data_IF_332353224054
#
_entry.id   IF_332353224054
#
_cell.length_a   1.000
_cell.length_b   1.000
_cell.length_c   1.000
_cell.angle_alpha   90.00
_cell.angle_beta   90.00
_cell.angle_gamma   90.00
#
_symmetry.space_group_name_H-M   'P 1'
#
loop_
_entity.id
_entity.type
_entity.pdbx_description
1 polymer ?
#
# COMPACT_ATOMS: atom_id res chain seq x y z
N UNK A 1 -2.89 -17.86 8.51
CA UNK A 1 -3.73 -17.37 7.49
C UNK A 1 -2.89 -15.93 7.42
N UNK A 2 -2.84 -15.11 5.97
CA UNK A 2 -1.82 -13.85 6.10
C UNK A 2 -3.06 -13.09 6.14
N UNK A 3 -2.73 -11.54 6.80
CA UNK A 3 -4.15 -11.05 6.63
C UNK A 3 -3.57 -10.00 5.70
N UNK A 4 -4.28 -9.46 5.02
CA UNK A 4 -4.10 -8.24 4.19
C UNK A 4 -3.35 -7.23 4.65
N UNK A 5 -3.79 -6.43 5.82
CA UNK A 5 -2.43 -5.36 6.48
C UNK A 5 -1.41 -6.17 6.27
N UNK A 6 -1.01 -7.68 6.65
CA UNK A 6 0.13 -8.12 6.48
C UNK A 6 0.90 -8.27 5.35
N UNK A 7 0.21 -8.65 4.47
CA UNK A 7 0.59 -8.37 2.97
C UNK A 7 0.62 -6.85 2.56
N UNK A 8 0.39 -6.25 2.94
CA UNK A 8 0.81 -4.57 2.65
C UNK A 8 2.00 -4.16 3.13
N UNK A 9 2.33 -4.47 4.63
CA UNK A 9 4.22 -4.52 5.33
C UNK A 9 4.74 -5.35 4.21
N UNK A 10 4.39 -6.41 3.99
CA UNK A 10 5.44 -7.15 3.64
C UNK A 10 5.90 -6.82 2.01
N UNK A 11 4.69 -6.24 1.06
CA UNK A 11 4.79 -5.64 -0.12
C UNK A 11 5.90 -4.46 -0.18
N UNK A 12 5.72 -3.76 0.97
CA UNK A 12 6.30 -2.33 0.93
C UNK A 12 7.76 -2.50 1.30
N UNK A 13 8.12 -3.54 2.07
CA UNK A 13 9.48 -4.28 2.29
C UNK A 13 9.76 -4.44 1.12
N UNK A 14 9.57 -5.18 0.10
CA UNK A 14 9.71 -5.96 -1.05
C UNK A 14 10.42 -7.06 -1.13
N UNK A 15 10.44 -7.52 -2.14
CA UNK A 15 10.77 -9.06 -1.87
C UNK A 15 11.88 -9.49 -1.69
N UNK A 16 13.00 -8.74 -2.21
CA UNK A 16 14.88 -9.08 -1.96
C UNK A 16 14.90 -9.12 -0.66
N UNK A 17 14.33 -7.61 0.31
CA UNK A 17 14.34 -7.75 1.63
C UNK A 17 13.79 -8.83 2.33
N UNK A 18 12.42 -9.26 1.97
CA UNK A 18 11.30 -10.13 2.52
C UNK A 18 12.10 -11.88 2.38
N UNK A 19 12.96 -12.34 1.16
CA UNK A 19 13.62 -13.57 1.19
C UNK A 19 14.93 -13.39 1.74
N UNK A 20 15.63 -11.85 2.51
CA UNK A 20 17.07 -11.84 2.73
C UNK A 20 16.88 -12.12 4.18
N UNK A 21 15.27 -11.93 4.74
CA UNK A 21 14.84 -12.11 6.41
C UNK A 21 14.52 -13.58 6.43
N UNK A 22 13.99 -13.92 5.47
CA UNK A 22 13.97 -15.47 5.96
C UNK A 22 15.02 -16.24 6.19
N UNK A 23 16.23 -15.67 5.20
CA UNK A 23 17.18 -16.44 4.95
C UNK A 23 18.38 -16.29 6.22
N UNK A 24 18.20 -14.95 6.50
CA UNK A 24 18.29 -14.51 7.96
C UNK A 24 17.95 -15.35 9.07
N UNK A 25 16.88 -16.03 9.78
CA UNK A 25 16.20 -16.31 10.03
C UNK A 25 16.85 -18.07 10.03
N UNK A 26 16.34 -18.78 8.94
CA UNK A 26 16.97 -20.03 8.93
C UNK A 26 18.79 -20.05 9.01
N UNK A 27 19.36 -19.32 9.16
CA UNK A 27 21.08 -19.22 9.69
C UNK A 27 21.32 -19.20 11.22
N UNK A 28 20.16 -18.12 11.46
CA UNK A 28 20.38 -17.88 12.94
C UNK A 28 19.58 -18.47 13.97
N UNK A 29 18.48 -18.70 13.90
CA UNK A 29 17.23 -19.46 14.32
C UNK A 29 17.81 -21.39 15.10
N UNK A 30 18.12 -20.82 16.13
CA UNK A 30 18.63 -22.33 16.44
C UNK A 30 17.16 -23.49 16.85
N UNK A 31 16.17 -22.62 16.33
CA UNK A 31 14.78 -23.85 16.19
C UNK A 31 14.75 -24.17 15.12
N UNK A 32 15.48 -23.46 13.85
CA UNK A 32 15.36 -23.57 11.97
C UNK A 32 16.14 -24.65 11.82
N UNK A 33 17.49 -24.81 12.36
CA UNK A 33 18.69 -25.62 12.10
C UNK A 33 18.56 -26.94 11.09
N UNK A 34 17.22 -27.82 11.70
CA UNK A 34 16.90 -29.10 10.86
C UNK A 34 15.64 -29.42 9.94
N UNK A 35 15.14 -27.82 9.60
CA UNK A 35 14.14 -27.69 8.57
C UNK A 35 14.73 -27.85 7.38
N UNK A 36 13.80 -28.65 6.41
CA UNK A 36 14.07 -28.11 4.68
C UNK A 36 13.73 -26.56 4.46
N UNK A 37 15.22 -26.49 4.45
CA UNK A 37 15.40 -24.90 3.84
C UNK A 37 14.79 -24.55 2.53
N UNK A 38 14.33 -25.54 1.36
CA UNK A 38 14.26 -25.21 0.60
C UNK A 38 12.31 -24.88 0.31
N UNK A 39 11.93 -26.12 1.69
CA UNK A 39 10.67 -26.26 1.54
C UNK A 39 10.20 -24.36 2.30
N UNK A 40 11.23 -23.95 2.73
CA UNK A 40 10.74 -23.01 3.78
C UNK A 40 10.89 -22.01 2.75
N UNK A 41 12.10 -21.64 1.50
CA UNK A 41 11.86 -20.67 0.62
C UNK A 41 10.93 -21.03 -0.54
N UNK A 42 10.09 -22.15 -0.71
CA UNK A 42 9.36 -22.34 -1.24
C UNK A 42 8.10 -21.77 -0.86
N UNK A 43 7.50 -21.52 0.38
CA UNK A 43 6.67 -20.89 0.87
C UNK A 43 6.31 -19.28 1.19
N UNK A 44 8.00 -18.97 1.41
CA UNK A 44 8.19 -17.49 1.40
C UNK A 44 7.94 -16.88 -0.01
N UNK A 45 8.27 -17.65 -0.84
CA UNK A 45 7.77 -17.31 -2.63
C UNK A 45 6.27 -17.01 -2.48
N UNK A 46 5.56 -18.16 -1.92
CA UNK A 46 4.07 -18.53 -2.56
C UNK A 46 3.64 -17.54 -1.27
N UNK A 47 3.92 -17.22 -0.31
CA UNK A 47 3.49 -15.54 0.95
C UNK A 47 3.78 -14.35 -0.24
N UNK A 48 4.71 -14.26 -0.75
CA UNK A 48 4.85 -12.87 -1.30
C UNK A 48 3.87 -12.44 -2.46
N UNK A 49 4.33 -13.82 -3.40
CA UNK A 49 3.19 -13.62 -4.92
C UNK A 49 1.75 -13.66 -4.13
N UNK A 50 1.20 -14.47 -3.37
CA UNK A 50 0.13 -14.34 -3.11
C UNK A 50 -0.33 -12.69 -2.44
N UNK A 51 0.54 -11.98 -1.57
CA UNK A 51 0.60 -10.93 -1.26
C UNK A 51 0.33 -9.71 -1.85
N UNK A 52 1.14 -10.05 -3.16
CA UNK A 52 1.23 -9.04 -4.12
C UNK A 52 0.04 -9.08 -5.25
N UNK A 53 -0.61 -10.42 -5.18
CA UNK A 53 -2.07 -10.41 -5.98
C UNK A 53 -3.19 -9.63 -5.32
N UNK A 54 -2.90 -9.92 -3.74
CA UNK A 54 -4.36 -9.44 -2.87
C UNK A 54 -3.99 -8.26 -2.92
N UNK A 55 -2.79 -7.09 -3.26
CA UNK A 55 -2.45 -5.35 -2.90
C UNK A 55 -2.19 -5.11 -3.99
N UNK A 56 -2.20 -5.83 -5.02
CA UNK A 56 -1.98 -5.39 -6.04
C UNK A 56 -2.76 -4.18 -6.78
N UNK A 57 -2.17 -2.80 -7.34
CA UNK A 57 -2.59 -1.53 -8.03
C UNK A 57 -2.85 -2.26 -9.38
N UNK A 58 -4.10 -1.77 -9.85
CA UNK A 58 -4.31 -1.65 -11.60
C UNK A 58 -3.11 -0.90 -12.27
N UNK A 59 -3.47 -1.24 -13.38
CA UNK A 59 -2.44 -0.66 -14.40
C UNK A 59 -1.95 0.71 -14.29
N UNK A 60 -0.69 1.21 -14.65
CA UNK A 60 -0.42 2.49 -15.08
C UNK A 60 -1.58 3.53 -15.50
N UNK A 61 -2.02 2.61 -17.00
CA UNK A 61 -3.23 3.47 -17.78
C UNK A 61 -4.35 3.61 -16.62
N UNK A 62 -4.82 2.31 -15.67
CA UNK A 62 -6.03 2.97 -15.42
C UNK A 62 -5.75 3.87 -14.29
N UNK A 63 -4.70 4.16 -13.42
CA UNK A 63 -4.03 5.48 -12.56
C UNK A 63 -4.06 6.33 -13.02
N UNK A 64 -3.69 6.56 -14.27
CA UNK A 64 -3.14 8.17 -14.96
C UNK A 64 -4.92 8.33 -15.49
N UNK A 65 -5.46 7.74 -15.70
CA UNK A 65 -7.60 8.32 -15.45
C UNK A 65 -7.85 8.71 -14.35
N UNK A 66 -7.43 7.60 -13.43
CA UNK A 66 -8.00 8.63 -11.84
C UNK A 66 -7.64 9.37 -11.42
N UNK A 67 -6.18 9.55 -11.87
CA UNK A 67 -4.98 11.29 -11.73
C UNK A 67 -5.59 12.39 -12.28
N UNK A 68 -5.97 12.17 -13.62
CA UNK A 68 -6.78 13.18 -14.52
C UNK A 68 -7.84 13.55 -14.08
N UNK A 69 -8.47 12.87 -13.46
CA UNK A 69 -9.64 13.55 -12.64
C UNK A 69 -9.80 14.58 -11.39
N UNK A 70 -8.82 14.07 -10.98
CA UNK A 70 -8.22 14.77 -9.51
C UNK A 70 -7.30 16.33 -10.24
N UNK A 71 -6.79 16.14 -11.24
CA UNK A 71 -5.90 17.51 -11.63
C UNK A 71 -5.27 17.90 -10.86
N UNK A 72 -5.45 19.35 -10.53
CA UNK A 72 -4.59 19.84 -9.31
C UNK A 72 -4.65 19.61 -8.30
N UNK A 73 -5.67 18.70 -7.33
CA UNK A 73 -6.35 17.90 -6.49
C UNK A 73 -5.75 17.19 -5.80
N UNK A 74 -5.33 16.28 -6.71
CA UNK A 74 -4.10 15.55 -6.37
C UNK A 74 -2.95 15.41 -5.84
N UNK A 75 -2.02 16.72 -5.74
CA UNK A 75 -1.64 16.62 -4.87
C UNK A 75 -2.10 17.31 -3.70
N UNK A 76 -3.42 18.04 -3.09
CA UNK A 76 -3.84 18.40 -1.75
C UNK A 76 -3.95 17.12 -1.25
N UNK A 77 -4.29 15.78 -2.05
CA UNK A 77 -4.88 14.48 -1.39
C UNK A 77 -3.09 13.80 -1.04
N UNK A 78 -2.70 13.98 -1.70
CA UNK A 78 -1.31 13.00 -1.78
C UNK A 78 -0.45 13.75 -0.20
N UNK A 79 -0.68 15.49 0.13
CA UNK A 79 -0.48 16.61 0.60
C UNK A 79 -0.97 16.07 2.22
N UNK A 80 -2.12 15.84 2.10
CA UNK A 80 -3.30 15.53 3.17
C UNK A 80 -2.67 14.04 3.81
N UNK A 81 -2.68 13.16 2.47
CA UNK A 81 -2.28 11.79 2.72
C UNK A 81 -0.79 12.03 3.80
N UNK A 82 0.61 12.38 2.97
CA UNK A 82 1.41 11.99 3.51
C UNK A 82 2.05 13.07 4.55
N UNK A 83 1.74 14.33 4.65
CA UNK A 83 1.98 15.31 5.76
C UNK A 83 0.47 16.14 6.59
N UNK A 84 -0.11 15.20 6.22
CA UNK A 84 -1.40 15.99 7.19
C UNK A 84 -1.90 17.50 6.82
N UNK A 85 -1.37 17.47 5.47
CA UNK A 85 -2.01 19.63 5.17
C UNK A 85 -3.57 19.52 4.80
N UNK A 86 -4.25 20.38 4.84
CA UNK A 86 -5.59 20.30 4.22
C UNK A 86 -5.97 20.50 2.97
N UNK A 87 -6.73 19.98 2.87
CA UNK A 87 -7.54 19.56 1.89
C UNK A 87 -8.54 20.99 1.43
N UNK A 88 -8.65 21.62 0.14
CA UNK A 88 -9.97 22.74 -0.22
C UNK A 88 -11.25 21.74 0.16
N UNK A 89 -12.60 22.87 0.13
CA UNK A 89 -13.76 22.27 -0.18
C UNK A 89 -13.77 22.00 -1.32
N UNK A 90 -13.45 22.92 -2.88
CA UNK A 90 -13.31 22.05 -3.92
C UNK A 90 -12.85 20.97 -4.08
N UNK A 91 -11.58 20.84 -3.65
CA UNK A 91 -10.81 19.34 -3.81
C UNK A 91 -11.12 17.93 -3.08
N UNK A 92 -11.75 18.34 -1.81
CA UNK A 92 -12.71 17.16 -1.39
C UNK A 92 -14.19 17.14 -2.60
N UNK A 93 -14.58 17.62 -3.54
CA UNK A 93 -15.58 17.43 -4.39
C UNK A 93 -15.17 16.62 -5.71
N UNK A 94 -13.74 17.13 -6.30
CA UNK A 94 -13.42 16.24 -7.49
C UNK A 94 -13.00 14.89 -6.49
N UNK A 95 -12.48 14.61 -5.37
CA UNK A 95 -11.96 13.54 -4.75
C UNK A 95 -13.31 12.63 -4.70
N UNK A 96 -14.16 13.16 -4.23
CA UNK A 96 -15.57 12.34 -4.12
C UNK A 96 -15.93 11.65 -5.60
N UNK A 97 -16.15 12.90 -6.18
CA UNK A 97 -16.38 12.54 -8.01
C UNK A 97 -15.54 11.87 -8.25
N UNK A 98 -14.51 12.08 -8.45
CA UNK A 98 -13.65 10.68 -8.70
C UNK A 98 -13.71 8.60 -8.30
N UNK A 99 -14.11 9.37 -6.88
CA UNK A 99 -14.99 8.23 -6.32
C UNK A 99 -14.11 7.30 -5.70
N UNK A 100 -14.12 6.55 -4.69
CA UNK A 100 -13.45 5.61 -3.60
C UNK A 100 -12.60 4.90 -4.14
N UNK A 101 -13.47 3.91 -5.28
CA UNK A 101 -12.54 3.06 -6.48
C UNK A 101 -10.98 3.58 -6.71
N UNK A 102 -11.14 4.96 -7.28
CA UNK A 102 -9.85 5.09 -7.60
C UNK A 102 -9.19 6.03 -6.64
N UNK A 103 -9.60 6.45 -5.84
CA UNK A 103 -8.99 6.59 -4.64
C UNK A 103 -8.42 5.57 -3.94
N UNK A 104 -9.15 4.61 -3.42
CA UNK A 104 -8.02 3.27 -3.01
C UNK A 104 -6.78 2.77 -3.75
N UNK A 105 -7.31 2.87 -5.27
CA UNK A 105 -6.23 1.99 -5.92
C UNK A 105 -4.99 2.75 -6.27
N UNK A 106 -5.34 4.38 -6.22
CA UNK A 106 -3.99 5.41 -5.89
C UNK A 106 -3.14 4.99 -4.61
N UNK A 107 -4.07 4.70 -3.69
CA UNK A 107 -3.62 4.67 -2.58
C UNK A 107 -2.60 3.31 -2.70
N UNK A 108 -3.02 1.98 -2.98
CA UNK A 108 -2.38 0.72 -3.05
C UNK A 108 -0.98 1.07 -4.07
N UNK A 109 -1.11 2.03 -5.12
CA UNK A 109 0.00 2.37 -5.32
C UNK A 109 1.25 3.34 -4.76
N UNK A 110 0.39 3.77 -4.05
CA UNK A 110 1.30 5.31 -3.16
C UNK A 110 2.27 4.29 -2.04
N UNK A 111 1.53 2.75 -1.43
CA UNK A 111 1.70 1.78 -0.90
C UNK A 111 3.36 1.47 -1.21
N UNK A 112 3.52 1.17 -2.36
CA UNK A 112 4.43 0.23 -3.61
C UNK A 112 5.55 1.52 -3.85
N UNK A 113 5.10 3.27 -4.25
CA UNK A 113 6.49 3.97 -4.00
C UNK A 113 7.21 4.26 -3.56
N UNK A 114 8.77 4.04 -4.03
CA UNK A 114 9.61 4.18 -3.37
C UNK A 114 9.84 5.01 -2.31
N UNK A 115 10.00 5.76 -2.12
CA UNK A 115 10.33 7.31 -1.49
C UNK A 115 9.11 7.34 -0.73
N UNK A 116 7.81 6.50 -0.40
CA UNK A 116 6.86 6.05 0.69
C UNK A 116 7.03 4.80 1.31
N UNK A 117 8.25 4.13 1.09
CA UNK A 117 8.83 3.48 2.18
C UNK A 117 8.80 2.90 3.86
N UNK A 118 9.34 4.02 4.07
CA UNK A 118 9.23 4.78 5.58
C UNK A 118 8.00 4.97 6.34
N UNK A 119 6.56 5.18 5.10
CA UNK A 119 5.35 5.40 5.95
C UNK A 119 4.88 4.21 6.37
N UNK A 120 4.40 4.20 7.38
CA UNK A 120 3.29 2.58 7.65
C UNK A 120 2.20 2.88 6.89
N UNK A 121 2.21 1.56 6.03
CA UNK A 121 1.42 1.74 5.17
C UNK A 121 -0.59 1.13 5.84
N UNK A 122 -0.37 0.75 7.30
CA UNK A 122 -1.65 0.74 7.97
C UNK A 122 -2.10 1.74 7.70
N UNK A 123 -1.77 3.10 9.00
CA UNK A 123 -1.79 4.48 8.91
C UNK A 123 -1.96 5.14 7.79
N UNK A 124 -1.37 4.23 6.46
CA UNK A 124 -1.62 5.37 4.72
C UNK A 124 -3.24 4.91 5.01
N UNK A 125 -3.62 3.35 5.11
CA UNK A 125 -4.70 3.17 4.67
C UNK A 125 -6.02 4.00 5.45
N UNK A 126 -5.71 3.73 6.78
CA UNK A 126 -6.93 4.23 7.68
C UNK A 126 -6.59 5.82 7.80
N UNK A 127 -5.74 6.56 7.66
CA UNK A 127 -6.29 8.15 7.07
C UNK A 127 -6.47 8.41 5.94
N UNK A 128 -6.46 7.69 4.71
CA UNK A 128 -7.07 7.23 3.02
C UNK A 128 -8.01 7.11 3.51
N UNK A 129 -9.10 6.30 4.24
CA UNK A 129 -10.37 6.06 4.77
C UNK A 129 -10.72 7.55 5.63
N UNK A 130 -10.15 7.97 6.43
CA UNK A 130 -10.70 9.02 6.86
C UNK A 130 -10.60 10.58 5.89
N UNK A 131 -9.65 10.25 5.33
CA UNK A 131 -10.09 11.53 4.65
C UNK A 131 -10.67 11.53 3.50
N UNK A 132 -10.98 10.67 2.38
CA UNK A 132 -12.03 9.68 2.12
C UNK A 132 -13.75 10.51 2.45
N UNK A 133 -13.81 10.25 3.72
CA UNK A 133 -14.82 9.81 4.45
C UNK A 133 -15.50 11.39 4.81
N UNK A 134 -14.02 12.09 5.09
CA UNK A 134 -14.12 13.39 5.58
C UNK A 134 -14.73 14.27 4.60
N UNK A 135 -14.16 14.13 3.25
CA UNK A 135 -14.69 14.96 2.05
C UNK A 135 -16.15 14.46 1.35
N UNK A 136 -16.76 13.29 2.05
CA UNK A 136 -17.93 13.17 1.87
C UNK A 136 -18.83 13.45 2.49
N UNK A 137 -18.14 14.14 3.98
CA UNK A 137 -19.39 14.75 4.76
C UNK A 137 -19.01 16.23 4.74
N UNK A 138 -18.05 16.74 3.84
CA UNK A 138 -17.85 18.08 3.97
C UNK A 138 -18.74 18.74 2.99
N UNK A 139 -20.15 19.19 3.53
CA UNK A 139 -21.02 20.32 3.23
C UNK A 139 -20.27 21.83 2.49
#
# INVERSE_FOLDING_TARGET
>A
IVSTNCCYKLIQTGYQCHTRLTQYFLKSSQQLKNVNQTEIMSKNDKIFNKCDLLTKPPSLEILSKCAEQLGYCGEQVYQKLIHDKNITRHCCKELVKMGKPCHDDMVKALIRAPDLRNVDPIQLLEKSKETFDNCLNAK
#
